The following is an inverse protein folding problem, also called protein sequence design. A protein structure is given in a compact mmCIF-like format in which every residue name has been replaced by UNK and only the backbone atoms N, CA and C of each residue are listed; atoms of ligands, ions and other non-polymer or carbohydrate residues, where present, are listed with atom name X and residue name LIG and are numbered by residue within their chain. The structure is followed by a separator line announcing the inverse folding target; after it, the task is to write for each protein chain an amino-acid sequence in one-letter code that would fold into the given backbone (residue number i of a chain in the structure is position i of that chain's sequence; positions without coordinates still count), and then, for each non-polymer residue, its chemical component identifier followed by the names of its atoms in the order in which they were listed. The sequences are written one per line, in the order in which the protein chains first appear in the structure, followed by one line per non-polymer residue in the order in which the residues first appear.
data_IF_687680502129
#
_entry.id   IF_687680502129
#
_cell.length_a   1.000
_cell.length_b   1.000
_cell.length_c   1.000
_cell.angle_alpha   90.00
_cell.angle_beta   90.00
_cell.angle_gamma   90.00
#
_symmetry.space_group_name_H-M   'P 1'
#
loop_
_entity.id
_entity.type
_entity.pdbx_description
1 polymer ?
#
# COMPACT_ATOMS: atom_id res chain seq x y z
N UNK A 1 -23.63 -5.55 -15.04
CA UNK A 1 -22.86 -4.44 -15.37
C UNK A 1 -21.39 -3.90 -15.49
N UNK A 2 -20.58 -4.34 -14.11
CA UNK A 2 -19.51 -3.86 -14.16
C UNK A 2 -18.34 -4.89 -15.24
N UNK A 3 -18.50 -5.71 -15.71
CA UNK A 3 -17.88 -6.79 -16.91
C UNK A 3 -19.06 -6.94 -17.79
N UNK A 4 -19.87 -5.65 -18.29
CA UNK A 4 -20.52 -5.62 -19.57
C UNK A 4 -19.63 -4.55 -20.52
N UNK A 5 -20.66 -4.32 -21.85
CA UNK A 5 -19.72 -2.98 -22.44
C UNK A 5 -20.35 -1.28 -22.38
N UNK A 6 -21.05 -1.46 -20.39
CA UNK A 6 -21.88 -0.37 -20.74
C UNK A 6 -20.84 0.79 -20.13
N UNK A 7 -20.09 0.44 -19.13
CA UNK A 7 -19.60 1.27 -18.14
C UNK A 7 -18.46 1.59 -18.58
N UNK A 8 -17.98 3.00 -18.65
CA UNK A 8 -16.20 2.94 -19.07
C UNK A 8 -15.89 2.39 -18.22
N UNK A 9 -14.21 1.97 -18.85
CA UNK A 9 -13.11 1.17 -18.20
C UNK A 9 -12.12 1.98 -18.00
N UNK A 10 -11.63 2.52 -17.59
CA UNK A 10 -10.24 3.52 -17.04
C UNK A 10 -8.98 2.95 -16.32
N UNK A 11 -7.94 2.73 -16.62
CA UNK A 11 -6.55 2.25 -16.03
C UNK A 11 -6.82 2.76 -14.51
N UNK A 12 -6.15 2.33 -13.28
CA UNK A 12 -6.31 2.55 -12.33
C UNK A 12 -4.53 3.63 -11.85
N UNK A 13 -5.26 4.83 -11.56
CA UNK A 13 -3.79 5.79 -11.16
C UNK A 13 -5.13 6.86 -9.91
N UNK A 14 -4.19 6.50 -9.12
CA UNK A 14 -4.65 7.18 -7.63
C UNK A 14 -5.02 9.06 -7.94
N UNK A 15 -4.06 9.49 -8.75
CA UNK A 15 -4.33 11.07 -8.58
C UNK A 15 -5.36 11.13 -9.46
N UNK A 16 -6.12 10.36 -10.02
CA UNK A 16 -7.14 10.69 -11.18
C UNK A 16 -8.40 10.25 -10.74
N UNK A 17 -8.14 8.63 -9.88
CA UNK A 17 -9.15 7.87 -9.02
C UNK A 17 -9.59 9.05 -7.52
N UNK A 18 -8.51 9.67 -7.34
CA UNK A 18 -8.81 9.89 -5.84
C UNK A 18 -9.91 11.34 -5.99
N UNK A 19 -9.83 11.59 -7.07
CA UNK A 19 -10.77 13.35 -7.81
C UNK A 19 -12.32 12.99 -8.03
N UNK A 20 -12.30 11.62 -8.73
CA UNK A 20 -13.47 10.82 -9.69
C UNK A 20 -14.72 11.34 -9.15
N UNK A 21 -15.43 12.02 -9.26
CA UNK A 21 -17.07 12.22 -8.67
C UNK A 21 -17.62 10.96 -9.00
N UNK A 22 -18.25 10.82 -8.02
CA UNK A 22 -19.25 9.42 -8.24
C UNK A 22 -20.86 9.41 -7.13
N UNK A 23 -21.54 8.77 -7.64
CA UNK A 23 -22.97 8.76 -6.88
C UNK A 23 -23.36 7.51 -6.59
N UNK A 24 -24.12 7.03 -5.34
CA UNK A 24 -24.86 6.14 -4.77
C UNK A 24 -26.03 5.17 -4.84
N UNK A 25 -26.65 6.42 -5.76
CA UNK A 25 -28.12 5.43 -6.37
C UNK A 25 -28.25 4.35 -6.97
N UNK A 26 -27.12 5.13 -8.10
CA UNK A 26 -26.93 3.99 -9.54
C UNK A 26 -25.52 2.94 -9.42
N UNK A 27 -25.53 2.26 -10.53
CA UNK A 27 -23.94 1.58 -11.03
C UNK A 27 -23.40 2.73 -11.35
N UNK A 28 -22.31 2.30 -11.35
CA UNK A 28 -21.32 3.37 -11.28
C UNK A 28 -20.83 3.26 -12.66
N UNK A 29 -21.05 4.40 -13.63
CA UNK A 29 -20.40 4.83 -15.01
C UNK A 29 -19.01 4.60 -15.00
N UNK A 30 -17.67 4.27 -14.55
CA UNK A 30 -16.93 4.50 -14.41
C UNK A 30 -16.32 3.41 -13.70
N UNK A 31 -15.54 2.46 -14.15
CA UNK A 31 -14.21 1.46 -13.41
C UNK A 31 -12.78 1.38 -13.14
N UNK A 32 -12.42 1.79 -12.65
CA UNK A 32 -11.04 1.51 -12.30
C UNK A 32 -10.30 0.34 -12.93
N UNK A 33 -8.98 -0.04 -13.49
CA UNK A 33 -8.74 -1.51 -13.44
C UNK A 33 -7.17 -1.09 -13.04
N UNK A 34 -6.83 -2.29 -12.30
CA UNK A 34 -5.50 -2.62 -11.75
C UNK A 34 -5.30 -3.88 -12.49
N UNK A 35 -3.79 -3.73 -13.35
CA UNK A 35 -3.18 -4.69 -13.80
C UNK A 35 -2.98 -6.02 -12.72
N UNK A 36 -2.75 -6.15 -11.50
CA UNK A 36 -2.18 -6.37 -10.33
C UNK A 36 -2.62 -6.12 -9.20
N UNK A 37 -2.37 -6.72 -8.27
CA UNK A 37 -2.39 -6.10 -6.59
C UNK A 37 -1.08 -5.15 -6.66
N UNK A 38 -0.15 -5.83 -6.51
CA UNK A 38 0.92 -5.44 -6.09
C UNK A 38 1.87 -3.73 -7.24
N UNK A 39 1.15 -3.58 -8.86
CA UNK A 39 1.25 -2.76 -9.48
C UNK A 39 0.17 -1.54 -8.24
N UNK A 40 -1.16 -1.94 -8.50
CA UNK A 40 -1.88 -0.86 -7.58
C UNK A 40 -1.52 -0.66 -6.52
N UNK A 41 -0.66 -1.04 -5.42
CA UNK A 41 -0.38 -1.25 -4.10
C UNK A 41 1.21 -0.04 -4.42
N UNK A 42 1.70 -0.87 -5.17
CA UNK A 42 3.24 0.27 -5.76
C UNK A 42 2.61 1.79 -5.89
N UNK A 43 1.63 1.93 -6.81
CA UNK A 43 0.95 3.11 -7.45
C UNK A 43 0.43 3.88 -6.36
N UNK A 44 -0.36 3.35 -5.34
CA UNK A 44 -0.86 3.77 -4.25
C UNK A 44 0.44 4.26 -3.06
N UNK A 45 1.16 3.66 -2.41
CA UNK A 45 2.27 4.10 -2.26
C UNK A 45 3.08 4.96 -2.47
N UNK A 46 3.45 5.09 -4.16
CA UNK A 46 3.65 6.53 -4.49
C UNK A 46 2.78 8.19 -4.43
N UNK A 47 1.58 7.62 -4.29
CA UNK A 47 0.69 8.60 -4.28
C UNK A 47 0.39 9.09 -2.65
N UNK A 48 0.30 8.29 -1.86
CA UNK A 48 0.32 8.56 -0.56
C UNK A 48 2.18 9.53 -0.27
N UNK A 49 3.10 9.24 -0.81
CA UNK A 49 4.35 9.78 -0.67
C UNK A 49 4.34 11.35 -0.60
N UNK A 50 3.13 11.82 -1.55
CA UNK A 50 3.02 12.71 -2.35
C UNK A 50 2.42 13.94 -1.01
N UNK A 51 1.85 13.25 -0.29
CA UNK A 51 0.61 13.54 0.65
C UNK A 51 1.74 14.29 2.03
N UNK A 52 1.68 15.54 1.97
CA UNK A 52 2.35 16.34 3.13
C UNK A 52 1.68 15.96 3.98
N UNK A 53 2.13 15.19 5.01
CA UNK A 53 2.28 14.81 6.26
C UNK A 53 3.66 13.97 7.85
N UNK A 54 3.31 15.23 8.60
CA UNK A 54 4.52 15.49 9.56
C UNK A 54 5.36 14.24 10.17
N UNK A 55 4.97 12.95 9.60
CA UNK A 55 4.77 11.69 10.42
C UNK A 55 4.90 10.52 9.17
N UNK A 56 5.85 9.31 9.20
CA UNK A 56 5.85 8.04 8.72
C UNK A 56 4.29 7.06 9.95
N UNK A 57 3.77 6.29 9.38
CA UNK A 57 3.01 5.27 10.29
C UNK A 57 3.87 4.25 9.73
N UNK A 58 3.89 3.03 10.95
CA UNK A 58 4.33 1.46 11.13
C UNK A 58 3.10 0.73 11.49
N UNK A 59 2.25 -0.14 10.79
CA UNK A 59 2.21 -1.41 11.81
C UNK A 59 2.70 -2.10 11.87
N UNK A 60 2.53 -2.52 13.27
CA UNK A 60 2.62 -3.69 14.23
C UNK A 60 1.36 -4.55 13.97
N UNK A 61 2.03 -6.01 13.37
CA UNK A 61 1.05 -7.06 13.24
C UNK A 61 0.86 -7.98 14.88
N UNK A 62 1.89 -8.10 15.20
CA UNK A 62 1.81 -8.61 16.78
C UNK A 62 0.53 -7.82 17.75
N UNK A 63 0.89 -6.39 17.64
CA UNK A 63 -0.01 -5.74 18.44
C UNK A 63 -1.38 -5.70 18.33
N UNK A 64 -1.48 -5.67 16.98
CA UNK A 64 -2.48 -4.73 15.60
C UNK A 64 -2.79 -3.59 15.86
N UNK A 65 -1.61 -2.65 16.15
CA UNK A 65 -1.45 -1.55 16.32
C UNK A 65 -0.63 -0.69 15.39
N UNK A 66 -0.95 1.07 15.38
CA UNK A 66 -0.16 1.38 14.22
C UNK A 66 0.63 2.52 15.45
N UNK A 67 2.10 2.66 14.94
CA UNK A 67 2.70 3.25 15.57
C UNK A 67 3.22 4.59 14.60
N UNK A 68 3.29 5.43 15.43
CA UNK A 68 3.77 7.20 14.89
C UNK A 68 5.35 7.11 14.95
N UNK A 69 6.01 7.09 13.40
CA UNK A 69 7.43 6.96 13.41
C UNK A 69 7.63 8.19 13.20
N UNK A 70 8.40 9.40 14.58
CA UNK A 70 8.42 10.50 14.64
C UNK A 70 9.76 10.87 15.13
N UNK A 71 10.59 9.33 15.87
CA UNK A 71 11.34 9.67 17.07
C UNK A 71 12.65 8.83 16.37
N UNK A 72 14.12 8.88 15.66
CA UNK A 72 14.66 8.36 15.86
C UNK A 72 15.30 7.23 16.11
N UNK A 73 14.99 6.59 17.60
CA UNK A 73 15.21 5.56 18.65
C UNK A 73 13.84 4.48 18.03
N UNK A 74 12.83 4.66 17.73
CA UNK A 74 11.63 3.86 17.25
C UNK A 74 12.40 3.33 15.79
N UNK A 75 12.69 4.85 14.89
CA UNK A 75 13.19 4.01 13.46
C UNK A 75 14.26 3.01 13.44
N UNK A 76 15.11 3.22 14.62
CA UNK A 76 16.11 2.60 14.75
C UNK A 76 16.18 1.05 15.14
N UNK A 77 14.94 1.14 16.49
CA UNK A 77 14.51 -0.32 16.76
C UNK A 77 14.06 -1.29 15.47
N UNK A 78 12.90 -0.28 14.77
CA UNK A 78 12.51 -1.12 13.33
C UNK A 78 13.31 -1.37 12.32
N UNK A 79 14.58 -0.84 12.35
CA UNK A 79 15.52 -1.10 11.23
C UNK A 79 16.31 -2.61 12.12
N UNK A 80 16.44 -2.80 13.25
CA UNK A 80 17.35 -3.28 13.79
C UNK A 80 16.15 -4.86 13.61
N UNK A 81 15.40 -4.79 13.90
CA UNK A 81 14.71 -5.71 13.77
C UNK A 81 14.02 -6.62 12.56
N UNK A 82 13.90 -5.95 11.55
CA UNK A 82 14.22 -6.29 10.08
C UNK A 82 15.89 -6.73 9.96
N UNK A 83 16.28 -6.34 10.40
CA UNK A 83 17.87 -6.76 10.13
C UNK A 83 18.55 -8.49 10.99
N UNK A 84 17.31 -8.39 11.77
CA UNK A 84 17.49 -9.60 12.62
C UNK A 84 17.05 -10.89 11.75
N UNK A 85 15.52 -10.39 11.40
CA UNK A 85 14.85 -10.78 10.09
C UNK A 85 15.70 -11.76 9.23
N UNK A 86 16.28 -10.75 8.68
CA UNK A 86 16.87 -10.85 7.18
C UNK A 86 18.39 -11.79 7.58
N UNK A 87 18.79 -11.62 8.55
CA UNK A 87 19.91 -12.52 8.99
C UNK A 87 19.62 -13.72 9.28
N UNK A 88 17.99 -14.27 9.98
CA UNK A 88 17.60 -15.25 10.09
C UNK A 88 17.02 -16.66 8.56
N UNK A 89 16.58 -15.38 8.24
CA UNK A 89 15.96 -15.72 6.56
C UNK A 89 17.45 -16.42 5.89
N UNK A 90 18.92 -15.32 5.84
CA UNK A 90 19.89 -15.76 4.97
C UNK A 90 20.79 -17.14 5.54
N UNK A 91 20.31 -17.60 7.12
CA UNK A 91 21.28 -18.69 7.59
C UNK A 91 20.11 -20.01 7.26
N UNK A 92 18.67 -19.91 7.29
CA UNK A 92 18.03 -20.71 6.70
C UNK A 92 18.25 -20.95 5.40
N UNK A 93 18.47 -20.07 4.42
CA UNK A 93 19.20 -20.13 2.59
C UNK A 93 19.90 -21.06 2.81
N UNK A 94 21.73 -20.51 3.42
CA UNK A 94 22.56 -21.28 3.69
C UNK A 94 22.33 -22.76 4.29
N UNK A 95 21.62 -22.97 4.71
CA UNK A 95 20.91 -24.63 5.59
C UNK A 95 20.27 -25.52 4.38
N UNK A 96 19.66 -24.89 3.34
CA UNK A 96 18.68 -25.62 2.25
C UNK A 96 19.51 -25.54 0.85
N UNK A 97 20.84 -24.64 0.72
CA UNK A 97 21.50 -25.25 0.02
C UNK A 97 22.80 -26.47 0.36
#
# INVERSE_FOLDING_TARGET
YALSDKPEYKPFDPEVTAVHPYQDQAFQPVYFIAENLEVAKAKLQSYMMKMKKPFSLHYDPFTCSTEVMKAPPKVKRAVSQMKEELKNLSLALENLS
#
